data_IF_406341098005
#
_entry.id   IF_406341098005
#
_cell.length_a   1.000
_cell.length_b   1.000
_cell.length_c   1.000
_cell.angle_alpha   90.00
_cell.angle_beta   90.00
_cell.angle_gamma   90.00
#
_symmetry.space_group_name_H-M   'P 1'
#
loop_
_entity.id
_entity.type
_entity.pdbx_description
1 polymer ?
#
# COMPACT_ATOMS: atom_id res chain seq x y z
N UNK A 1 21.28 -10.75 -15.44
CA UNK A 1 20.26 -10.32 -15.15
C UNK A 1 19.76 -9.75 -14.22
N UNK A 2 19.78 -8.44 -13.41
CA UNK A 2 19.54 -8.18 -12.18
C UNK A 2 17.82 -8.58 -12.06
N UNK A 3 17.80 -9.39 -10.95
CA UNK A 3 16.00 -9.38 -10.76
C UNK A 3 14.93 -8.00 -10.58
N UNK A 4 15.14 -7.14 -10.85
CA UNK A 4 14.48 -5.96 -10.93
C UNK A 4 13.16 -6.59 -10.46
N UNK A 5 12.75 -5.97 -8.64
CA UNK A 5 11.97 -6.78 -8.26
C UNK A 5 10.96 -5.47 -8.30
N UNK A 6 9.85 -5.73 -9.24
CA UNK A 6 9.02 -4.61 -9.73
C UNK A 6 7.76 -4.73 -8.50
N UNK A 7 8.11 -3.64 -7.32
CA UNK A 7 7.74 -3.34 -6.09
C UNK A 7 6.17 -2.92 -7.00
N UNK A 8 5.04 -3.90 -7.14
CA UNK A 8 3.51 -3.44 -7.27
C UNK A 8 2.85 -2.72 -5.73
N UNK A 9 2.49 -1.40 -6.55
CA UNK A 9 2.38 -0.56 -6.09
C UNK A 9 0.39 -0.75 -6.09
N UNK A 10 0.28 -0.06 -4.88
CA UNK A 10 -1.17 -0.18 -4.78
C UNK A 10 -2.36 1.18 -4.07
N UNK A 11 -2.83 1.86 -4.72
CA UNK A 11 -3.68 3.14 -4.98
C UNK A 11 -4.86 2.66 -3.95
N UNK A 12 -5.30 3.37 -2.96
CA UNK A 12 -6.28 3.57 -1.86
C UNK A 12 -7.17 5.05 -2.08
N UNK A 13 -8.66 5.03 -1.47
CA UNK A 13 -9.21 5.98 -2.30
C UNK A 13 -9.37 6.90 -0.85
N UNK A 14 -8.75 6.23 0.57
CA UNK A 14 -8.72 6.33 1.65
C UNK A 14 -7.87 5.52 2.60
N UNK A 15 -7.20 6.62 3.52
CA UNK A 15 -6.56 5.45 4.57
C UNK A 15 -7.17 5.56 5.81
N UNK A 16 -7.83 4.51 6.88
CA UNK A 16 -7.91 4.49 8.13
C UNK A 16 -6.91 4.98 9.35
N UNK A 17 -7.01 6.07 10.10
CA UNK A 17 -6.12 5.85 11.05
C UNK A 17 -6.70 5.01 11.90
N UNK A 18 -5.68 4.41 13.09
CA UNK A 18 -5.60 4.10 14.24
C UNK A 18 -7.05 4.08 14.88
N UNK A 19 -7.26 5.62 14.50
CA UNK A 19 -8.06 5.95 15.29
C UNK A 19 -9.22 6.12 15.08
N UNK A 20 -9.72 5.19 13.87
CA UNK A 20 -10.81 5.06 12.97
C UNK A 20 -11.14 6.28 11.88
N UNK A 21 -10.66 7.93 11.83
CA UNK A 21 -10.76 8.48 11.32
C UNK A 21 -10.31 8.33 9.99
N UNK A 22 -10.96 9.02 8.57
CA UNK A 22 -10.69 8.25 7.07
C UNK A 22 -10.15 9.95 6.67
N UNK A 23 -8.91 9.56 6.38
CA UNK A 23 -8.17 10.89 5.12
C UNK A 23 -8.35 10.34 3.71
N UNK A 24 -9.27 11.18 3.06
CA UNK A 24 -9.63 10.96 1.74
C UNK A 24 -8.43 11.76 0.75
N UNK A 25 -8.41 11.32 -0.56
CA UNK A 25 -7.02 11.50 -1.31
C UNK A 25 -7.46 12.44 -2.04
N UNK A 26 -8.44 12.99 -2.18
CA UNK A 26 -8.97 13.76 -2.69
C UNK A 26 -8.81 15.40 -2.21
N UNK A 27 -8.52 15.16 -0.60
CA UNK A 27 -8.02 16.15 0.23
C UNK A 27 -6.70 16.40 0.60
N UNK A 28 -5.81 15.89 -0.42
CA UNK A 28 -3.82 16.02 -0.36
C UNK A 28 -3.50 15.82 -1.49
N UNK A 29 -4.24 14.85 -2.28
CA UNK A 29 -3.58 14.87 -3.76
C UNK A 29 -3.48 12.92 -3.70
N UNK A 30 -3.62 12.51 -4.77
CA UNK A 30 -3.28 11.33 -5.02
C UNK A 30 -2.23 10.05 -4.85
N UNK A 31 -0.82 11.40 -4.71
CA UNK A 31 0.40 10.48 -4.66
C UNK A 31 0.89 10.05 -3.09
N UNK A 32 0.03 10.65 -2.54
CA UNK A 32 0.21 10.18 -1.00
C UNK A 32 -0.42 9.13 -0.85
N UNK A 33 -1.92 8.55 -1.30
CA UNK A 33 -2.02 7.35 -1.53
C UNK A 33 -1.54 5.85 -2.28
N UNK A 34 -0.21 6.21 -2.35
CA UNK A 34 0.33 4.99 -3.10
C UNK A 34 1.32 3.92 -1.95
N UNK A 35 1.13 3.12 -2.51
CA UNK A 35 2.37 2.15 -1.10
C UNK A 35 2.72 0.92 -1.52
N UNK A 36 3.49 0.14 -1.11
CA UNK A 36 4.06 -0.80 -1.77
C UNK A 36 3.00 -1.68 -1.38
N UNK A 37 2.45 -2.88 -2.31
CA UNK A 37 1.61 -4.21 -1.85
C UNK A 37 2.55 -4.76 -0.29
N UNK A 38 2.18 -4.94 0.37
CA UNK A 38 2.39 -5.72 1.58
C UNK A 38 2.68 -7.32 0.71
N UNK A 39 4.21 -7.67 0.57
CA UNK A 39 4.29 -8.72 0.32
C UNK A 39 3.87 -10.25 1.79
N UNK A 40 3.01 -10.54 0.97
CA UNK A 40 2.04 -11.54 1.88
C UNK A 40 3.78 -12.51 2.18
N UNK A 41 3.90 -12.39 3.81
CA UNK A 41 4.64 -13.57 4.13
C UNK A 41 4.02 -14.85 3.60
N UNK A 42 4.56 -15.43 2.71
CA UNK A 42 4.26 -17.18 2.37
C UNK A 42 5.43 -17.46 3.62
N UNK A 43 4.69 -17.58 4.90
CA UNK A 43 5.05 -18.53 5.83
C UNK A 43 5.10 -19.97 5.64
N UNK A 44 6.08 -20.38 4.83
CA UNK A 44 6.13 -21.89 4.60
C UNK A 44 6.13 -23.16 5.75
N UNK A 45 4.93 -23.16 6.07
CA UNK A 45 4.41 -24.33 7.12
C UNK A 45 4.43 -25.20 5.99
N UNK A 46 5.62 -26.40 6.51
CA UNK A 46 5.60 -27.67 6.04
C UNK A 46 4.90 -28.48 7.02
#
# INVERSE_FOLDING_TARGET
MTNEKQEELVFTPYITLKNGHRIYARQYGKKVFCFPKKREKTDGSN
#
